data_IF_980384683194
#
_entry.id   IF_980384683194
#
_cell.length_a   1.000
_cell.length_b   1.000
_cell.length_c   1.000
_cell.angle_alpha   90.00
_cell.angle_beta   90.00
_cell.angle_gamma   90.00
#
_symmetry.space_group_name_H-M   'P 1'
#
loop_
_entity.id
_entity.type
_entity.pdbx_description
1 polymer ?
#
# COMPACT_ATOMS: atom_id res chain seq x y z
N UNK A 1 -11.22 -0.21 26.46
CA UNK A 1 -11.90 0.26 24.90
C UNK A 1 -10.59 0.68 24.40
N UNK A 2 -10.15 2.00 24.57
CA UNK A 2 -8.38 2.55 23.65
C UNK A 2 -7.81 1.49 23.22
N UNK A 3 -7.30 0.42 24.63
CA UNK A 3 -7.14 -1.20 23.61
C UNK A 3 -7.30 -1.49 22.68
N UNK A 4 -8.45 -1.90 22.32
CA UNK A 4 -9.41 -1.95 21.34
C UNK A 4 -9.04 -1.47 19.77
N UNK A 5 -9.54 -0.41 20.07
CA UNK A 5 -9.55 0.75 19.58
C UNK A 5 -7.79 1.06 18.96
N UNK A 6 -6.83 0.80 19.23
CA UNK A 6 -5.73 0.95 19.45
C UNK A 6 -5.47 -0.28 17.85
N UNK A 7 -5.77 -1.90 18.71
CA UNK A 7 -6.00 -3.18 17.97
C UNK A 7 -6.21 -2.37 16.24
N UNK A 8 -7.42 -2.04 16.69
CA UNK A 8 -8.30 -2.26 14.93
C UNK A 8 -7.77 -1.16 14.11
N UNK A 9 -6.77 -0.11 14.53
CA UNK A 9 -6.45 1.23 13.66
C UNK A 9 -4.94 -0.03 13.29
N UNK A 10 -4.14 -0.71 14.10
CA UNK A 10 -2.87 -1.17 13.28
C UNK A 10 -3.70 -2.80 12.51
N UNK A 11 -4.61 -3.25 12.70
CA UNK A 11 -5.45 -4.26 11.70
C UNK A 11 -5.67 -3.50 10.35
N UNK A 12 -6.05 -2.46 10.47
CA UNK A 12 -6.79 -1.29 9.36
C UNK A 12 -5.28 -0.91 8.54
N UNK A 13 -4.33 -0.19 9.33
CA UNK A 13 -3.49 -0.41 8.62
C UNK A 13 -2.64 -1.16 8.00
N UNK A 14 -2.29 -2.30 8.18
CA UNK A 14 -1.82 -3.61 7.84
C UNK A 14 -2.81 -3.84 6.50
N UNK A 15 -3.80 -4.13 6.40
CA UNK A 15 -4.80 -4.14 5.51
C UNK A 15 -4.27 -2.99 4.25
N UNK A 16 -4.54 -2.31 4.86
CA UNK A 16 -4.25 -0.99 3.90
C UNK A 16 -2.95 -0.94 2.96
N UNK A 17 -1.98 -0.89 3.87
CA UNK A 17 -0.42 -0.98 3.12
C UNK A 17 -0.38 -2.60 2.30
N UNK A 18 -0.90 -3.25 2.31
CA UNK A 18 -1.16 -4.81 1.39
C UNK A 18 -1.64 -4.20 0.71
N UNK A 19 -3.02 -4.12 0.59
CA UNK A 19 -3.74 -3.60 -0.74
C UNK A 19 -3.35 -2.27 -1.23
N UNK A 20 -2.12 -1.54 -0.81
CA UNK A 20 -1.89 -0.49 -1.70
C UNK A 20 -0.63 -0.83 -2.55
N UNK A 21 0.45 -1.41 -1.69
CA UNK A 21 1.40 -2.33 -2.00
C UNK A 21 1.37 -3.49 -3.12
N UNK A 22 0.63 -4.50 -2.84
CA UNK A 22 0.22 -5.37 -3.26
C UNK A 22 -0.81 -5.36 -4.64
N UNK A 23 -1.66 -5.07 -4.48
CA UNK A 23 -3.07 -4.65 -5.53
C UNK A 23 -2.65 -3.42 -5.90
N UNK A 24 -2.70 -2.32 -5.36
CA UNK A 24 -2.82 -0.96 -6.24
C UNK A 24 -1.25 -0.81 -7.11
N UNK A 25 -0.13 -0.69 -6.51
CA UNK A 25 1.13 -0.26 -6.85
C UNK A 25 1.94 -1.84 -7.80
N UNK A 26 1.63 -3.16 -7.36
CA UNK A 26 2.65 -3.56 -8.00
C UNK A 26 1.86 -4.49 -8.62
N UNK A 27 0.66 -5.26 -8.58
CA UNK A 27 -0.33 -5.58 -9.59
C UNK A 27 -0.93 -4.71 -10.53
N UNK A 28 -1.00 -3.47 -9.84
CA UNK A 28 -1.73 -2.47 -11.01
C UNK A 28 -0.52 -1.92 -11.56
N UNK A 29 0.57 -1.79 -11.41
CA UNK A 29 1.71 -1.52 -12.26
C UNK A 29 2.15 -2.26 -13.49
N UNK A 30 2.05 -3.44 -13.14
CA UNK A 30 2.04 -4.71 -13.91
C UNK A 30 1.05 -4.93 -15.08
N UNK A 31 -0.30 -4.57 -14.69
CA UNK A 31 -1.20 -4.58 -15.45
C UNK A 31 -1.52 -3.30 -16.33
N UNK A 32 -0.71 -1.92 -15.85
CA UNK A 32 -0.71 -1.21 -16.20
C UNK A 32 0.41 -1.51 -17.88
N UNK A 33 1.35 -1.90 -17.33
CA UNK A 33 2.66 -2.44 -18.44
C UNK A 33 2.14 -3.25 -19.50
N UNK A 34 1.30 -4.21 -18.92
CA UNK A 34 0.43 -5.42 -20.17
C UNK A 34 -0.49 -4.49 -21.00
N UNK A 35 -1.27 -4.04 -20.37
CA UNK A 35 -2.20 -3.20 -21.40
C UNK A 35 -1.86 -1.78 -21.83
N UNK A 36 -0.39 -1.83 -22.04
CA UNK A 36 0.16 -0.39 -22.64
C UNK A 36 1.21 -0.75 -23.76
N UNK A 37 1.09 -2.44 -24.18
CA UNK A 37 1.98 -2.80 -25.15
C UNK A 37 1.15 -3.30 -26.13
N UNK A 38 -0.09 -3.25 -26.13
CA UNK A 38 -0.34 -3.24 -27.66
C UNK A 38 -2.18 -2.24 -27.63
N UNK A 39 -2.31 -0.77 -28.34
CA UNK A 39 -1.15 -0.46 -28.77
C UNK A 39 0.20 0.09 -27.92
N UNK A 40 1.34 -0.22 -28.17
CA UNK A 40 2.72 0.02 -27.75
C UNK A 40 2.68 1.78 -27.48
N UNK A 41 2.49 1.82 -26.11
CA UNK A 41 2.17 3.23 -25.40
C UNK A 41 3.92 3.21 -24.46
N UNK A 42 4.26 3.92 -24.55
CA UNK A 42 5.44 4.21 -24.15
C UNK A 42 5.50 4.49 -22.31
N UNK A 43 4.38 5.60 -22.30
CA UNK A 43 4.41 6.64 -20.96
C UNK A 43 3.91 5.69 -20.38
N UNK A 44 2.63 4.71 -20.80
CA UNK A 44 1.77 3.69 -20.03
C UNK A 44 2.89 2.90 -19.35
N UNK A 45 4.34 2.29 -20.14
CA UNK A 45 4.67 1.31 -19.81
C UNK A 45 5.44 2.33 -18.62
N UNK A 46 6.70 3.34 -18.79
CA UNK A 46 6.96 3.98 -17.79
C UNK A 46 6.27 4.21 -16.13
N UNK A 47 4.97 4.73 -16.61
CA UNK A 47 4.36 5.23 -15.07
C UNK A 47 4.08 3.55 -14.66
N UNK A 48 3.76 2.43 -15.37
CA UNK A 48 3.98 1.08 -14.64
C UNK A 48 4.74 0.71 -13.73
N UNK A 49 6.22 0.68 -14.60
CA UNK A 49 7.34 0.65 -13.71
C UNK A 49 7.62 1.30 -12.47
N UNK A 50 7.23 2.67 -12.67
CA UNK A 50 7.08 3.77 -11.54
C UNK A 50 6.49 3.25 -10.14
N UNK A 51 5.54 2.82 -10.99
CA UNK A 51 4.88 2.63 -10.03
C UNK A 51 4.70 1.24 -9.07
N UNK A 52 5.85 0.52 -9.75
CA UNK A 52 6.46 -0.72 -9.22
C UNK A 52 7.20 -0.91 -8.15
N UNK A 53 8.18 0.44 -8.24
CA UNK A 53 9.03 0.95 -7.65
C UNK A 53 8.78 1.11 -6.34
N UNK A 54 7.60 1.60 -6.56
CA UNK A 54 6.85 2.68 -5.44
C UNK A 54 5.90 1.76 -4.30
N UNK A 55 5.88 0.29 -4.84
CA UNK A 55 4.98 -0.67 -4.32
C UNK A 55 5.73 -0.85 -2.86
N UNK A 56 7.28 -0.10 -2.02
CA UNK A 56 7.62 -0.27 -0.69
C UNK A 56 6.45 0.36 0.07
N UNK A 57 6.26 1.82 -0.44
CA UNK A 57 5.05 2.42 0.21
C UNK A 57 3.78 1.41 0.92
N UNK A 58 4.10 0.75 0.66
CA UNK A 58 2.53 0.06 1.68
C UNK A 58 3.00 -0.56 2.44
N UNK A 59 4.35 -1.00 2.56
CA UNK A 59 5.01 -1.10 3.78
C UNK A 59 5.09 -0.02 4.87
N UNK A 60 5.33 1.46 4.31
CA UNK A 60 5.00 2.29 4.93
C UNK A 60 4.08 2.58 5.48
N UNK A 61 2.66 2.46 4.75
CA UNK A 61 1.59 2.40 5.58
C UNK A 61 0.92 1.61 6.85
N UNK A 62 1.58 0.59 6.25
CA UNK A 62 1.31 -0.77 7.18
C UNK A 62 2.25 0.03 8.21
N UNK A 63 3.23 0.23 8.50
CA UNK A 63 4.02 0.35 9.75
C UNK A 63 3.37 1.77 10.49
N UNK A 64 2.75 2.77 9.63
CA UNK A 64 2.14 3.89 10.45
C UNK A 64 1.33 3.69 11.20
N UNK A 65 0.12 2.81 10.05
CA UNK A 65 -1.24 1.89 11.04
C UNK A 65 -0.42 1.27 12.57
N UNK A 66 0.43 0.54 13.09
CA UNK A 66 1.03 -0.17 13.85
C UNK A 66 1.73 1.15 14.77
N UNK A 67 2.04 1.73 14.16
CA UNK A 67 2.40 3.22 15.51
C UNK A 67 1.60 3.80 16.43
N UNK A 68 0.73 4.28 15.11
CA UNK A 68 -0.49 4.98 15.78
C UNK A 68 -1.14 4.09 16.45
N UNK A 69 -1.92 2.87 15.97
CA UNK A 69 -2.61 1.92 16.74
C UNK A 69 -1.86 1.60 18.25
N UNK A 70 -0.06 1.49 18.60
CA UNK A 70 0.13 0.87 19.57
C UNK A 70 0.48 2.69 20.65
N UNK A 71 0.64 3.48 19.71
CA UNK A 71 0.35 4.78 20.78
C UNK A 71 -1.12 5.08 21.23
N UNK A 72 -1.83 4.76 20.82
CA UNK A 72 -3.47 4.97 21.42
C UNK A 72 -3.46 3.87 22.13
N UNK A 73 -3.43 2.61 22.21
CA UNK A 73 -3.43 1.42 22.82
C UNK A 73 -2.61 1.58 24.31
N UNK A 74 -1.31 1.97 24.13
CA UNK A 74 -0.89 2.39 25.24
C UNK A 74 -1.30 3.96 25.96
N UNK A 75 -1.70 4.46 25.32
CA UNK A 75 -2.14 5.84 25.92
C UNK A 75 -3.32 5.28 27.49
N UNK A 76 -2.95 5.08 28.59
CA UNK A 76 -3.93 4.42 29.64
C UNK A 76 -4.60 5.76 30.04
#
# INVERSE_FOLDING_TARGET
MKKIIGILIAIVGIVLGIYVGIWLMLAGGITQIVNSINPVNGLGIAFGIVRIIFCGIGGFIAWLGVVIGSVIGLSD
#
